data_IF_553653774499
#
_entry.id   IF_553653774499
#
_cell.length_a   1.000
_cell.length_b   1.000
_cell.length_c   1.000
_cell.angle_alpha   90.00
_cell.angle_beta   90.00
_cell.angle_gamma   90.00
#
_symmetry.space_group_name_H-M   'P 1'
#
loop_
_entity.id
_entity.type
_entity.pdbx_description
1 polymer ?
#
# COMPACT_ATOMS: atom_id res chain seq x y z
N UNK A 1 1.95 -30.48 3.34
CA UNK A 1 1.76 -30.36 4.55
C UNK A 1 2.07 -29.25 5.97
N UNK A 2 2.33 -28.40 5.87
CA UNK A 2 2.61 -26.92 6.47
C UNK A 2 1.93 -26.58 7.57
N UNK A 3 2.46 -26.76 8.69
CA UNK A 3 1.55 -26.43 10.04
C UNK A 3 2.31 -25.50 10.58
N UNK A 4 1.64 -23.95 11.39
CA UNK A 4 1.53 -23.94 12.66
C UNK A 4 0.68 -22.83 12.65
N UNK A 5 0.43 -22.50 13.46
CA UNK A 5 -0.81 -22.05 14.01
C UNK A 5 -0.60 -20.51 14.77
N UNK A 6 -0.72 -19.65 14.51
CA UNK A 6 -1.16 -18.21 15.51
C UNK A 6 -0.20 -17.70 16.24
N UNK A 7 0.71 -16.94 15.84
CA UNK A 7 1.02 -15.50 16.21
C UNK A 7 0.96 -14.37 15.52
N UNK A 8 0.30 -13.57 15.37
CA UNK A 8 0.33 -12.02 14.99
C UNK A 8 1.28 -11.63 14.39
N UNK A 9 2.09 -12.36 13.93
CA UNK A 9 3.12 -11.76 13.60
C UNK A 9 3.44 -11.64 11.75
N UNK A 10 2.73 -11.12 11.54
CA UNK A 10 2.57 -10.39 10.12
C UNK A 10 4.46 -10.69 9.65
N UNK A 11 4.54 -12.15 9.00
CA UNK A 11 6.07 -12.23 8.32
C UNK A 11 6.25 -10.94 7.20
N UNK A 12 7.28 -10.48 7.32
CA UNK A 12 7.74 -9.35 6.36
C UNK A 12 7.29 -9.81 4.70
N UNK A 13 7.63 -11.41 4.60
CA UNK A 13 6.87 -12.45 3.85
C UNK A 13 5.41 -11.96 3.25
N UNK A 14 4.40 -12.25 4.06
CA UNK A 14 3.20 -11.69 3.86
C UNK A 14 3.52 -10.24 3.23
N UNK A 15 3.78 -9.31 4.08
CA UNK A 15 3.86 -7.50 3.87
C UNK A 15 4.27 -8.07 2.45
N UNK A 16 5.61 -8.61 1.89
CA UNK A 16 6.15 -8.50 0.72
C UNK A 16 5.04 -9.45 -0.51
N UNK A 17 4.17 -10.55 -0.12
CA UNK A 17 3.04 -11.04 -1.17
C UNK A 17 2.04 -9.76 -1.32
N UNK A 18 1.77 -9.21 -0.17
CA UNK A 18 0.56 -8.09 -0.38
C UNK A 18 0.74 -6.80 -1.18
N UNK A 19 2.14 -6.66 -0.91
CA UNK A 19 2.90 -4.96 -1.76
C UNK A 19 3.07 -5.98 -3.05
N UNK A 20 2.48 -7.38 -3.50
CA UNK A 20 3.34 -7.33 -5.01
C UNK A 20 1.78 -7.72 -5.68
N UNK A 21 0.50 -7.88 -4.83
CA UNK A 21 -0.79 -7.41 -5.40
C UNK A 21 -1.09 -5.72 -5.16
N UNK A 22 -0.19 -4.79 -4.80
CA UNK A 22 -0.25 -3.51 -5.20
C UNK A 22 0.32 -3.32 -6.21
N UNK A 23 0.98 -4.16 -6.85
CA UNK A 23 1.63 -3.63 -8.02
C UNK A 23 0.94 -2.62 -9.50
N UNK A 24 -0.50 -3.51 -9.33
CA UNK A 24 -1.15 -3.20 -10.61
C UNK A 24 -1.61 -0.77 -10.04
N UNK A 25 -1.06 -1.16 -8.49
CA UNK A 25 -1.20 0.23 -8.39
C UNK A 25 -0.11 1.33 -8.60
N UNK A 26 0.76 0.98 -9.35
CA UNK A 26 1.82 1.09 -9.52
C UNK A 26 1.74 2.54 -10.55
N UNK A 27 0.98 2.50 -11.57
CA UNK A 27 0.80 3.41 -12.62
C UNK A 27 0.49 4.60 -12.30
N UNK A 28 -0.68 4.00 -10.87
CA UNK A 28 -1.25 5.72 -10.46
C UNK A 28 -0.30 6.11 -9.77
N UNK A 29 0.15 5.95 -8.79
CA UNK A 29 1.25 6.53 -7.71
C UNK A 29 2.47 6.80 -8.60
N UNK A 30 3.37 6.16 -9.57
CA UNK A 30 4.05 6.78 -10.53
C UNK A 30 4.39 8.60 -10.94
N UNK A 31 5.07 8.86 -10.93
CA UNK A 31 5.71 10.49 -11.05
C UNK A 31 5.90 10.32 -12.44
N UNK A 32 5.04 11.73 -13.42
CA UNK A 32 4.97 11.15 -14.39
C UNK A 32 4.32 10.59 -15.12
N UNK A 33 3.20 9.82 -14.63
CA UNK A 33 2.42 8.61 -14.68
C UNK A 33 1.17 9.16 -15.32
N UNK A 34 0.37 9.26 -16.50
CA UNK A 34 -0.55 9.74 -17.83
C UNK A 34 -1.95 9.12 -16.36
N UNK A 35 -1.74 7.83 -15.82
CA UNK A 35 -2.69 6.86 -15.34
C UNK A 35 -3.25 8.34 -14.57
N UNK A 36 -4.49 8.52 -14.57
CA UNK A 36 -5.52 9.85 -13.53
C UNK A 36 -6.30 9.26 -12.48
N UNK A 37 -6.49 7.55 -12.93
CA UNK A 37 -7.08 6.62 -11.81
C UNK A 37 -6.59 5.36 -11.83
N UNK A 38 -6.68 4.60 -10.42
CA UNK A 38 -6.49 3.26 -10.15
C UNK A 38 -7.79 2.74 -11.14
N UNK A 39 -6.69 1.45 -12.04
CA UNK A 39 -7.15 0.37 -13.07
C UNK A 39 -7.28 -0.75 -12.68
N UNK A 40 -7.88 -1.62 -12.92
CA UNK A 40 -7.77 -3.14 -12.49
C UNK A 40 -8.27 -3.50 -11.67
N UNK A 41 -6.74 -4.75 -10.80
CA UNK A 41 -7.47 -4.85 -9.10
C UNK A 41 -6.47 -3.78 -7.94
N UNK A 42 -6.13 -2.96 -8.57
CA UNK A 42 -5.25 -1.68 -7.82
C UNK A 42 -6.37 -1.62 -6.68
N UNK A 43 -7.56 -1.52 -6.50
CA UNK A 43 -8.80 -0.88 -5.82
C UNK A 43 -8.79 -2.06 -4.69
N UNK A 44 -9.54 -3.53 -5.67
CA UNK A 44 -9.89 -4.38 -4.95
C UNK A 44 -8.36 -5.00 -3.79
N UNK A 45 -7.55 -5.12 -4.54
CA UNK A 45 -6.20 -5.23 -3.75
C UNK A 45 -5.46 -4.18 -2.83
N UNK A 46 -5.31 -3.14 -2.77
CA UNK A 46 -5.75 -1.83 -1.44
C UNK A 46 -6.68 -2.09 -0.88
N UNK A 47 -7.96 -2.64 -1.09
CA UNK A 47 -8.93 -2.57 0.51
C UNK A 47 -9.01 -4.14 0.67
N UNK A 48 -7.97 -4.68 0.31
CA UNK A 48 -7.52 -6.92 0.69
C UNK A 48 -6.14 -6.01 1.43
N UNK A 49 -5.42 -5.53 1.09
CA UNK A 49 -4.21 -5.29 1.85
C UNK A 49 -4.46 -4.48 3.25
N UNK A 50 -5.74 -3.51 2.92
CA UNK A 50 -5.71 -2.97 4.22
C UNK A 50 -6.89 -3.99 5.32
N UNK A 51 -7.51 -4.68 4.88
CA UNK A 51 -8.21 -5.91 5.63
C UNK A 51 -7.11 -6.61 6.43
N UNK A 52 -6.29 -7.19 5.64
CA UNK A 52 -4.85 -8.01 6.10
C UNK A 52 -3.98 -7.45 6.83
N UNK A 53 -3.46 -6.27 6.60
CA UNK A 53 -2.32 -5.39 7.25
C UNK A 53 -2.15 -4.27 6.70
N UNK A 54 -2.87 -3.30 7.57
CA UNK A 54 -2.80 -1.72 6.92
C UNK A 54 -0.81 -1.64 6.75
N UNK A 55 0.10 -2.16 7.93
CA UNK A 55 1.50 -1.46 8.10
C UNK A 55 2.22 -1.95 6.52
N UNK A 56 1.59 -3.28 5.91
CA UNK A 56 2.44 -3.53 5.11
C UNK A 56 2.06 -2.11 3.86
N UNK A 57 1.15 -1.70 3.68
CA UNK A 57 1.49 -0.63 2.78
C UNK A 57 2.72 0.72 3.05
N UNK A 58 2.25 0.68 4.94
CA UNK A 58 3.90 1.83 5.15
C UNK A 58 4.92 1.51 4.34
N UNK A 59 5.07 -0.05 4.47
CA UNK A 59 6.48 -0.59 4.09
C UNK A 59 6.50 -0.45 2.68
N UNK A 60 4.97 -1.06 1.86
CA UNK A 60 5.21 -0.83 0.42
C UNK A 60 6.14 0.40 -0.09
N UNK A 61 5.48 1.58 1.14
CA UNK A 61 5.86 3.18 0.44
C UNK A 61 7.18 3.61 0.86
N UNK A 62 7.81 3.31 1.79
CA UNK A 62 8.82 2.91 2.40
C UNK A 62 10.26 2.11 1.58
N UNK A 63 9.52 1.26 0.83
CA UNK A 63 10.65 0.20 0.52
C UNK A 63 10.72 0.82 -1.67
N UNK A 64 9.39 1.66 -1.83
CA UNK A 64 9.47 2.26 -3.13
C UNK A 64 11.08 2.80 -3.71
N UNK A 65 11.43 3.59 -3.11
CA UNK A 65 12.56 3.84 -3.17
C UNK A 65 13.63 2.62 -3.27
N UNK A 66 14.00 1.77 -3.05
CA UNK A 66 14.89 0.78 -3.11
C UNK A 66 14.63 0.18 -4.20
N UNK A 67 13.23 0.12 -4.87
CA UNK A 67 12.47 -0.29 -5.91
C UNK A 67 12.79 0.56 -7.11
N UNK A 68 13.57 1.74 -7.14
CA UNK A 68 14.12 2.90 -8.15
C UNK A 68 12.95 3.26 -8.51
N UNK A 69 11.12 2.97 -8.20
CA UNK A 69 10.15 3.87 -8.06
C UNK A 69 9.81 5.44 -7.76
N UNK A 70 10.13 6.01 -8.51
CA UNK A 70 9.89 7.42 -8.38
C UNK A 70 8.10 7.33 -7.74
N UNK A 71 7.96 7.25 -6.81
CA UNK A 71 6.67 7.42 -6.47
C UNK A 71 6.25 8.99 -6.10
N UNK A 72 5.21 9.26 -6.96
CA UNK A 72 4.21 10.99 -6.82
C UNK A 72 3.81 10.73 -5.34
N UNK A 73 4.13 10.88 -4.27
CA UNK A 73 3.73 11.27 -3.00
C UNK A 73 2.23 11.87 -2.98
N UNK A 74 1.71 12.41 -3.46
CA UNK A 74 0.81 13.32 -3.40
C UNK A 74 0.00 12.50 -3.93
N UNK A 75 -0.05 11.79 -5.03
CA UNK A 75 -1.14 10.40 -5.47
C UNK A 75 -0.79 9.25 -4.96
N UNK A 76 0.06 9.01 -4.10
CA UNK A 76 0.06 7.74 -3.32
C UNK A 76 -1.01 8.43 -2.10
N UNK A 77 -1.16 9.42 -1.48
CA UNK A 77 -2.36 9.66 -0.68
C UNK A 77 -3.70 10.22 -1.07
N UNK A 78 -3.25 10.52 -2.29
CA UNK A 78 -5.07 10.16 -2.93
C UNK A 78 -5.57 8.63 -3.25
N UNK A 79 -4.84 8.02 -3.40
CA UNK A 79 -5.39 6.25 -3.47
C UNK A 79 -6.42 6.06 -2.91
N UNK A 80 -6.31 6.03 -1.48
CA UNK A 80 -7.37 5.81 -1.06
C UNK A 80 -8.96 6.49 -0.88
N UNK A 81 -8.51 7.81 -1.30
CA UNK A 81 -9.72 8.20 -1.81
C UNK A 81 -10.35 8.20 -2.97
N UNK A 82 -9.42 7.67 -3.89
CA UNK A 82 -9.72 7.44 -5.55
C UNK A 82 -10.52 5.89 -5.21
N UNK A 83 -9.95 4.90 -4.78
CA UNK A 83 -10.53 3.73 -4.41
C UNK A 83 -11.60 3.30 -3.55
N UNK A 84 -12.08 4.81 -2.48
CA UNK A 84 -13.38 4.60 -1.77
C UNK A 84 -13.10 4.17 -0.43
N UNK A 85 -11.88 3.87 -0.42
CA UNK A 85 -11.45 3.13 0.74
C UNK A 85 -12.01 3.99 2.02
N UNK A 86 -12.64 3.74 2.73
CA UNK A 86 -12.90 4.83 4.19
C UNK A 86 -11.90 4.37 4.99
N UNK A 87 -10.62 4.63 5.06
CA UNK A 87 -10.11 5.32 6.61
C UNK A 87 -10.12 4.69 7.74
N UNK A 88 -10.51 3.35 7.84
CA UNK A 88 -9.82 2.32 8.93
C UNK A 88 -8.23 3.21 9.34
N UNK A 89 -7.53 3.38 8.24
CA UNK A 89 -6.50 3.58 8.23
C UNK A 89 -6.05 4.52 9.70
N UNK A 90 -6.80 5.74 9.99
CA UNK A 90 -7.19 6.58 11.34
C UNK A 90 -6.67 5.98 12.39
N UNK A 91 -7.31 4.66 12.54
CA UNK A 91 -7.27 3.42 13.60
C UNK A 91 -6.18 2.60 13.42
N UNK A 92 -6.06 2.15 12.61
CA UNK A 92 -4.85 1.28 12.18
C UNK A 92 -3.52 2.00 12.53
N UNK A 93 -2.81 1.14 13.28
CA UNK A 93 -1.55 1.65 13.64
C UNK A 93 -0.23 2.35 12.37
N UNK A 94 -0.78 2.19 11.13
CA UNK A 94 -0.39 2.79 10.45
C UNK A 94 0.10 4.47 10.67
N UNK A 95 1.54 4.56 11.39
CA UNK A 95 1.53 6.31 11.43
C UNK A 95 2.57 5.56 10.24
N UNK A 96 1.88 5.49 8.69
CA UNK A 96 2.11 6.47 7.79
C UNK A 96 2.39 8.44 7.92
N UNK A 97 2.88 8.56 9.03
CA UNK A 97 3.31 9.87 9.12
C UNK A 97 4.41 10.15 8.45
N UNK A 98 4.04 10.32 6.58
CA UNK A 98 4.15 10.75 5.69
C UNK A 98 4.86 12.18 6.46
N UNK A 99 6.19 11.72 7.05
CA UNK A 99 6.64 13.26 7.41
C UNK A 99 6.91 14.45 5.90
N UNK A 100 6.40 14.62 6.20
CA UNK A 100 6.36 16.09 4.98
C UNK A 100 7.46 17.26 6.13
N UNK A 101 7.97 17.52 6.07
CA UNK A 101 9.36 17.90 6.32
C UNK A 101 8.91 19.38 5.33
N UNK A 102 8.30 20.17 5.98
CA UNK A 102 8.53 21.31 6.08
C UNK A 102 10.00 22.29 6.62
#
# INVERSE_FOLDING_TARGET
MGTTAGSAEVSAADCTNLVLELADCLPFVVEGSKVTNPQGDCCPELKNVLNTNAECLCEAFKNSVQLGVKMNVTRAMTLPAACRVSSSFSDANCSCKFHHHL
#
